data_IF_611141388340
#
_entry.id   IF_611141388340
#
_cell.length_a   1.000
_cell.length_b   1.000
_cell.length_c   1.000
_cell.angle_alpha   90.00
_cell.angle_beta   90.00
_cell.angle_gamma   90.00
#
_symmetry.space_group_name_H-M   'P 1'
#
loop_
_entity.id
_entity.type
_entity.pdbx_description
1 polymer ?
#
# COMPACT_ATOMS: atom_id res chain seq x y z
N UNK A 1 27.60 10.58 9.62
CA UNK A 1 26.88 9.88 8.20
C UNK A 1 25.99 9.98 8.17
N UNK A 2 25.14 10.80 8.67
CA UNK A 2 23.56 10.34 8.32
C UNK A 2 22.92 10.81 7.24
N UNK A 3 22.62 10.06 6.31
CA UNK A 3 22.34 9.95 4.84
C UNK A 3 22.12 8.85 4.41
N UNK A 4 21.04 8.36 4.13
CA UNK A 4 20.15 7.78 3.24
C UNK A 4 19.02 7.81 3.23
N UNK A 5 18.40 9.13 2.44
CA UNK A 5 17.23 9.36 1.64
C UNK A 5 16.38 8.31 1.67
N UNK A 6 14.93 8.11 2.93
CA UNK A 6 14.16 7.34 1.81
C UNK A 6 13.65 7.41 0.92
N UNK A 7 14.48 7.09 -0.39
CA UNK A 7 13.91 7.11 -1.41
C UNK A 7 12.71 6.62 -2.23
N UNK A 8 11.16 6.93 -1.23
CA UNK A 8 10.09 6.51 -1.49
C UNK A 8 9.11 7.53 -2.00
N UNK A 9 10.22 7.92 -3.59
CA UNK A 9 9.42 8.29 -4.53
C UNK A 9 9.51 7.34 -5.43
N UNK A 10 8.50 6.67 -6.03
CA UNK A 10 7.65 6.40 -7.06
C UNK A 10 7.07 5.22 -7.49
N UNK A 11 5.46 5.60 -7.47
CA UNK A 11 4.69 4.61 -8.38
C UNK A 11 3.55 4.42 -8.09
N UNK A 12 3.33 5.13 -7.20
CA UNK A 12 1.33 5.24 -7.10
C UNK A 12 0.76 6.10 -5.97
N UNK A 13 1.82 7.10 -6.44
CA UNK A 13 1.98 8.69 -5.89
C UNK A 13 1.58 9.37 -4.83
N UNK A 14 0.86 8.69 -3.75
CA UNK A 14 0.66 9.26 -2.51
C UNK A 14 0.97 8.58 -1.20
N UNK A 15 1.21 7.04 -1.64
CA UNK A 15 1.20 6.52 -0.23
C UNK A 15 2.79 5.71 -0.25
N UNK A 16 3.07 5.65 0.96
CA UNK A 16 4.83 4.75 1.41
C UNK A 16 4.67 3.31 0.86
N UNK A 17 5.80 2.67 0.71
CA UNK A 17 6.10 1.42 0.39
C UNK A 17 6.14 0.44 1.48
N UNK A 18 5.98 1.04 2.30
CA UNK A 18 5.82 0.50 4.13
C UNK A 18 3.92 -0.20 4.38
N UNK A 19 3.92 1.22 4.09
CA UNK A 19 2.27 0.77 3.83
C UNK A 19 2.04 -0.27 2.76
N UNK A 20 2.37 -0.07 1.43
CA UNK A 20 1.93 -0.38 0.57
C UNK A 20 1.97 -2.28 1.17
N UNK A 21 3.47 -2.21 1.82
CA UNK A 21 3.50 -3.96 2.22
C UNK A 21 2.72 -4.26 3.26
N UNK A 22 2.57 -3.52 3.91
CA UNK A 22 2.06 -3.74 5.04
C UNK A 22 0.66 -3.92 4.82
N UNK A 23 -0.15 -3.57 3.70
CA UNK A 23 -1.51 -3.52 3.27
C UNK A 23 -1.57 -4.94 2.54
N UNK A 24 -0.32 -5.37 1.57
CA UNK A 24 -0.39 -6.31 1.02
C UNK A 24 -0.01 -7.67 1.51
N UNK A 25 0.52 -7.77 2.61
CA UNK A 25 0.67 -9.11 3.21
C UNK A 25 -0.65 -8.73 4.41
N UNK A 26 -1.06 -8.25 4.61
CA UNK A 26 -2.48 -7.97 5.57
C UNK A 26 -4.03 -8.66 4.35
N UNK A 27 -3.69 -8.07 3.22
CA UNK A 27 -4.80 -8.22 2.64
C UNK A 27 -4.20 -8.71 0.84
N UNK A 28 -4.40 -10.43 0.99
CA UNK A 28 -4.06 -11.35 -0.36
C UNK A 28 -4.23 -10.74 -1.49
N UNK A 29 -5.37 -9.55 -1.46
CA UNK A 29 -6.03 -8.75 -2.96
C UNK A 29 -5.89 -7.30 -2.65
N UNK A 30 -5.02 -6.82 -2.07
CA UNK A 30 -4.68 -5.56 -2.00
C UNK A 30 -3.97 -4.98 -4.05
N UNK A 31 -4.54 -4.45 -4.33
CA UNK A 31 -3.92 -3.81 -5.61
C UNK A 31 -3.30 -2.31 -5.29
N UNK A 32 -1.82 -2.41 -5.13
CA UNK A 32 -1.26 -0.90 -5.56
C UNK A 32 -1.62 0.18 -6.51
N UNK A 33 -2.12 -0.22 -7.75
CA UNK A 33 -2.53 0.31 -8.55
C UNK A 33 -3.22 1.95 -7.86
N UNK A 34 -4.22 1.18 -7.28
CA UNK A 34 -5.64 2.26 -6.56
C UNK A 34 -5.71 2.42 -5.12
N UNK A 35 -4.31 1.52 -4.46
CA UNK A 35 -4.63 1.53 -3.05
C UNK A 35 -5.86 0.70 -2.45
N UNK A 36 -6.70 0.48 -3.85
CA UNK A 36 -7.49 -0.67 -3.39
C UNK A 36 -7.53 -2.05 -2.60
N UNK A 37 -8.21 -2.65 -1.43
CA UNK A 37 -8.12 -3.96 -0.82
C UNK A 37 -9.62 -4.47 -0.83
N UNK A 38 -9.03 -5.98 -1.12
CA UNK A 38 -10.51 -6.73 -1.25
C UNK A 38 -10.66 -6.94 0.21
N UNK A 39 -11.69 -7.04 1.26
CA UNK A 39 -11.64 -7.62 2.34
C UNK A 39 -12.09 -8.86 2.32
N UNK A 40 -11.50 -9.95 3.38
CA UNK A 40 -12.02 -11.23 3.77
C UNK A 40 -13.63 -11.55 3.89
N UNK A 41 -14.25 -10.38 4.37
CA UNK A 41 -16.19 -10.17 4.95
C UNK A 41 -16.43 -10.26 3.64
N UNK A 42 -16.11 -10.20 2.07
CA UNK A 42 -16.13 -10.56 0.79
C UNK A 42 -17.67 -8.89 0.55
N UNK A 43 -16.96 -7.74 1.17
CA UNK A 43 -17.59 -6.35 1.03
C UNK A 43 -16.91 -5.91 -0.40
N UNK A 44 -17.38 -4.49 -0.49
CA UNK A 44 -16.72 -3.49 -1.79
C UNK A 44 -15.55 -3.69 -1.34
N UNK A 45 -14.36 -3.52 -2.43
CA UNK A 45 -13.04 -2.85 -1.92
C UNK A 45 -12.85 -1.22 -1.48
N UNK A 46 -12.14 -1.16 -0.49
CA UNK A 46 -11.73 -0.31 0.31
C UNK A 46 -9.99 0.41 0.22
N UNK A 47 -9.97 1.51 0.23
CA UNK A 47 -8.74 1.85 0.38
C UNK A 47 -8.04 1.88 1.47
N UNK A 48 -6.41 1.85 1.31
CA UNK A 48 -6.09 0.81 2.49
C UNK A 48 -5.36 2.79 3.29
N UNK A 49 -5.97 3.18 4.18
CA UNK A 49 -5.32 4.33 4.79
C UNK A 49 -4.81 3.71 6.04
#
# INVERSE_FOLDING_TARGET
>A
MDGDVPSDETGTAELPPEHVQCCFSRYRSYRPEDNSYQPYSGGPRRQCE
#
